data_IF_220778120606
#
_entry.id   IF_220778120606
#
_cell.length_a   1.000
_cell.length_b   1.000
_cell.length_c   1.000
_cell.angle_alpha   90.00
_cell.angle_beta   90.00
_cell.angle_gamma   90.00
#
_symmetry.space_group_name_H-M   'P 1'
#
loop_
_entity.id
_entity.type
_entity.pdbx_description
1 polymer ?
#
# COMPACT_ATOMS: atom_id res chain seq x y z
N UNK A 1 17.61 -4.77 -8.64
CA UNK A 1 17.18 -3.07 -9.23
C UNK A 1 18.07 -2.80 -10.33
N UNK A 2 17.62 -1.87 -11.69
CA UNK A 2 18.88 -1.64 -12.14
C UNK A 2 18.87 -0.08 -12.22
N UNK A 3 19.61 0.86 -11.65
CA UNK A 3 19.64 2.31 -11.48
C UNK A 3 19.59 2.56 -12.93
N UNK A 4 18.59 3.84 -13.19
CA UNK A 4 18.78 4.34 -14.32
C UNK A 4 19.66 5.68 -14.00
N UNK A 5 20.27 5.80 -15.18
CA UNK A 5 21.55 6.54 -15.60
C UNK A 5 21.48 7.57 -16.40
N UNK A 6 21.99 8.52 -17.02
CA UNK A 6 21.66 9.52 -17.52
C UNK A 6 21.38 8.67 -19.46
N UNK A 7 22.05 7.84 -19.75
CA UNK A 7 21.42 7.10 -21.14
C UNK A 7 22.18 5.99 -20.56
N UNK A 8 21.11 4.34 -20.87
CA UNK A 8 21.78 2.90 -20.68
C UNK A 8 21.06 2.16 -21.71
N UNK A 9 21.68 1.39 -22.91
CA UNK A 9 20.95 0.46 -23.24
C UNK A 9 21.09 -0.50 -22.82
N UNK A 10 19.45 -1.78 -22.75
CA UNK A 10 19.08 -2.73 -22.23
C UNK A 10 19.08 -3.69 -23.64
N UNK A 11 19.35 -5.11 -23.64
CA UNK A 11 19.36 -6.28 -24.45
C UNK A 11 20.58 -7.47 -24.36
N UNK A 12 20.47 -8.69 -24.99
CA UNK A 12 20.86 -9.84 -24.94
C UNK A 12 22.47 -9.06 -25.14
N UNK A 13 23.12 -8.63 -25.66
CA UNK A 13 24.49 -8.39 -25.87
C UNK A 13 25.34 -7.68 -24.62
N UNK A 14 26.63 -8.44 -24.88
CA UNK A 14 27.51 -8.39 -23.57
C UNK A 14 27.95 -6.46 -23.43
N UNK A 15 27.75 -6.08 -24.80
CA UNK A 15 28.07 -4.31 -24.28
C UNK A 15 26.54 -3.54 -23.80
N UNK A 16 25.59 -4.50 -24.06
CA UNK A 16 24.63 -3.34 -23.42
C UNK A 16 25.12 -3.06 -21.71
N UNK A 17 24.54 -1.61 -21.38
CA UNK A 17 24.68 -1.12 -20.06
C UNK A 17 23.51 -2.65 -19.28
N UNK A 18 22.86 -2.32 -19.64
CA UNK A 18 22.07 -4.26 -18.86
C UNK A 18 21.78 -5.34 -19.67
N UNK A 19 22.27 -6.54 -19.47
CA UNK A 19 22.00 -7.46 -20.04
C UNK A 19 21.41 -8.53 -19.71
N UNK A 20 20.10 -8.22 -20.49
CA UNK A 20 18.87 -8.75 -20.47
C UNK A 20 18.86 -10.30 -21.29
N UNK A 21 19.25 -11.08 -20.42
CA UNK A 21 18.90 -12.31 -21.30
C UNK A 21 17.61 -13.35 -21.45
N UNK A 22 17.73 -13.97 -22.77
CA UNK A 22 16.56 -14.30 -22.87
C UNK A 22 16.18 -14.52 -24.30
N UNK A 23 15.43 -15.36 -25.10
CA UNK A 23 15.01 -15.60 -26.56
C UNK A 23 14.37 -14.08 -27.03
N UNK A 24 13.59 -13.65 -26.56
CA UNK A 24 12.77 -12.58 -27.17
C UNK A 24 13.53 -11.21 -27.18
N UNK A 25 14.21 -11.04 -26.60
CA UNK A 25 15.42 -9.96 -26.79
C UNK A 25 16.15 -10.01 -27.55
N UNK A 26 16.49 -8.91 -28.29
CA UNK A 26 17.20 -8.28 -29.40
C UNK A 26 18.44 -8.18 -28.79
N UNK A 27 19.87 -7.73 -29.44
CA UNK A 27 21.03 -7.72 -28.96
C UNK A 27 21.16 -6.36 -28.51
N UNK A 28 20.38 -5.23 -29.17
CA UNK A 28 20.39 -4.05 -28.26
C UNK A 28 18.61 -3.92 -28.49
N UNK A 29 17.90 -3.82 -27.55
CA UNK A 29 16.80 -3.99 -27.26
C UNK A 29 15.96 -2.26 -27.08
N UNK A 30 16.57 -1.87 -25.85
CA UNK A 30 15.90 -0.60 -25.42
C UNK A 30 16.87 0.45 -25.09
N UNK A 31 16.27 1.48 -25.25
CA UNK A 31 17.56 2.74 -24.48
C UNK A 31 16.66 3.91 -23.57
N UNK A 32 16.85 3.45 -22.62
CA UNK A 32 16.32 4.23 -21.42
C UNK A 32 17.18 5.52 -21.59
N UNK A 33 16.21 6.71 -21.26
CA UNK A 33 17.09 7.95 -21.26
C UNK A 33 16.13 9.39 -19.59
N UNK A 34 17.03 9.90 -19.06
CA UNK A 34 16.91 10.51 -18.19
C UNK A 34 17.46 11.67 -18.47
N UNK A 35 16.12 12.60 -18.83
CA UNK A 35 16.99 14.35 -18.87
C UNK A 35 15.82 14.75 -17.79
N UNK A 36 17.09 15.05 -16.99
CA UNK A 36 16.12 16.42 -15.89
C UNK A 36 15.08 15.47 -15.14
N UNK A 37 14.19 16.17 -15.46
CA UNK A 37 13.08 15.30 -14.42
C UNK A 37 12.20 14.28 -15.32
N UNK A 38 12.94 14.28 -16.51
CA UNK A 38 11.89 13.36 -17.48
C UNK A 38 12.48 12.66 -17.86
N UNK A 39 12.04 10.97 -17.34
CA UNK A 39 12.70 9.73 -17.99
C UNK A 39 12.12 8.89 -18.97
N UNK A 40 12.14 8.37 -20.11
CA UNK A 40 12.48 8.00 -21.07
C UNK A 40 12.59 6.72 -21.90
N UNK A 41 11.61 5.76 -22.61
CA UNK A 41 12.47 4.63 -22.85
C UNK A 41 12.31 4.65 -24.74
N UNK A 42 13.10 4.01 -25.12
CA UNK A 42 13.09 4.56 -26.57
C UNK A 42 13.31 2.74 -27.43
N UNK A 43 12.37 2.13 -28.23
CA UNK A 43 12.56 1.12 -28.82
C UNK A 43 14.11 0.98 -29.82
N UNK A 44 14.81 -0.24 -29.82
CA UNK A 44 16.30 0.55 -30.69
C UNK A 44 15.43 -0.92 -32.28
N UNK A 45 14.69 -0.97 -32.33
CA UNK A 45 14.00 -1.55 -33.29
C UNK A 45 14.36 -3.46 -33.22
N UNK A 46 13.77 -3.43 -32.10
CA UNK A 46 13.42 -4.47 -31.22
C UNK A 46 12.24 -5.88 -32.23
N UNK A 47 13.00 -7.03 -32.17
CA UNK A 47 12.10 -7.80 -33.19
C UNK A 47 10.66 -8.09 -31.99
N UNK A 48 10.43 -7.77 -31.20
CA UNK A 48 9.45 -8.08 -30.32
C UNK A 48 9.04 -6.78 -29.80
N UNK A 49 9.59 -5.77 -29.85
CA UNK A 49 8.88 -4.34 -29.53
C UNK A 49 9.16 -4.09 -27.63
N UNK A 50 8.97 -2.99 -27.46
CA UNK A 50 8.75 -2.21 -26.10
C UNK A 50 7.65 -1.76 -25.65
N UNK A 51 7.09 -2.36 -24.77
CA UNK A 51 5.56 -2.10 -24.61
C UNK A 51 5.46 -1.35 -22.80
N UNK A 52 4.99 -0.07 -22.98
CA UNK A 52 4.81 0.50 -21.78
C UNK A 52 3.54 0.50 -21.33
N UNK A 53 2.77 0.06 -20.07
CA UNK A 53 1.67 -0.45 -19.48
C UNK A 53 1.07 -1.19 -20.34
N UNK A 54 1.34 -2.25 -21.56
CA UNK A 54 0.58 -2.93 -22.33
C UNK A 54 0.81 -2.65 -23.31
N UNK A 55 0.74 -1.12 -23.75
CA UNK A 55 0.84 -0.73 -25.49
C UNK A 55 2.11 -0.48 -25.60
N UNK A 56 2.41 -1.16 -26.92
CA UNK A 56 3.74 -0.95 -27.85
C UNK A 56 3.98 0.75 -28.49
N UNK A 57 5.51 0.98 -27.76
CA UNK A 57 5.77 2.34 -27.74
C UNK A 57 6.97 1.81 -28.63
N UNK A 58 7.09 2.41 -29.86
CA UNK A 58 8.78 3.13 -30.11
C UNK A 58 9.37 3.72 -29.08
N UNK A 59 8.92 5.24 -28.99
CA UNK A 59 8.94 6.04 -27.84
C UNK A 59 8.39 6.57 -27.12
N UNK A 60 8.51 6.60 -25.53
CA UNK A 60 7.82 7.24 -24.74
C UNK A 60 8.66 7.84 -23.60
N UNK A 61 7.58 8.26 -22.95
CA UNK A 61 7.95 9.29 -21.63
C UNK A 61 7.43 8.04 -20.27
N UNK A 62 7.71 8.20 -19.54
CA UNK A 62 7.86 7.05 -18.72
C UNK A 62 7.65 7.89 -17.09
N UNK A 63 7.08 6.90 -16.12
CA UNK A 63 6.73 7.56 -14.86
C UNK A 63 6.85 6.58 -13.43
N UNK A 64 6.88 6.70 -12.41
CA UNK A 64 6.87 6.20 -11.55
C UNK A 64 5.75 5.17 -11.67
N UNK A 65 5.80 4.14 -11.42
CA UNK A 65 4.65 2.87 -11.09
C UNK A 65 4.21 2.57 -12.66
N UNK A 66 5.28 2.93 -13.90
CA UNK A 66 4.88 2.60 -15.19
C UNK A 66 5.64 0.81 -15.30
N UNK A 67 4.85 0.34 -16.05
CA UNK A 67 5.22 -1.29 -16.30
C UNK A 67 5.54 -1.20 -17.82
N UNK A 68 7.19 -1.12 -17.59
CA UNK A 68 8.05 -1.58 -19.17
C UNK A 68 7.89 -3.57 -19.84
N UNK A 69 7.82 -3.50 -20.38
CA UNK A 69 7.94 -5.45 -21.25
C UNK A 69 9.35 -4.94 -22.43
N UNK A 70 9.90 -5.58 -22.08
CA UNK A 70 10.74 -6.18 -23.46
C UNK A 70 11.28 -7.95 -23.26
N UNK A 71 10.23 -8.08 -24.22
CA UNK A 71 10.30 -9.44 -24.47
C UNK A 71 9.27 -10.60 -23.62
N UNK A 72 10.25 -10.79 -22.88
CA UNK A 72 9.59 -12.17 -21.47
C UNK A 72 10.15 -11.26 -20.25
N UNK A 73 11.06 -10.22 -20.73
CA UNK A 73 11.55 -9.18 -19.33
C UNK A 73 10.63 -8.14 -18.86
N UNK A 74 10.46 -8.12 -17.70
CA UNK A 74 9.02 -7.25 -17.14
C UNK A 74 9.76 -6.31 -16.12
N UNK A 75 9.72 -4.92 -15.97
CA UNK A 75 10.09 -4.21 -15.21
C UNK A 75 9.07 -2.93 -14.57
N UNK A 76 8.64 -2.43 -13.96
CA UNK A 76 8.17 -1.65 -12.86
C UNK A 76 9.41 -0.30 -12.58
N UNK A 77 8.86 0.80 -13.15
CA UNK A 77 10.01 2.35 -12.78
C UNK A 77 9.49 2.37 -11.32
N UNK A 78 10.26 2.58 -10.85
CA UNK A 78 10.46 3.34 -8.96
C UNK A 78 11.18 4.13 -8.48
N UNK A 79 11.02 5.09 -7.56
CA UNK A 79 11.76 6.02 -7.13
C UNK A 79 12.74 5.27 -5.81
N UNK A 80 13.58 5.55 -6.10
CA UNK A 80 14.63 4.74 -4.90
C UNK A 80 15.70 6.08 -4.56
N UNK A 81 15.55 6.66 -3.68
CA UNK A 81 15.88 8.38 -2.95
C UNK A 81 17.19 7.24 -1.96
N UNK A 82 17.30 6.44 -1.44
CA UNK A 82 18.47 5.80 -1.00
C UNK A 82 18.77 4.77 -1.71
N UNK A 83 19.09 3.90 -2.65
CA UNK A 83 19.58 2.95 -3.58
C UNK A 83 19.38 1.46 -2.69
N UNK A 84 18.61 1.51 -1.20
CA UNK A 84 18.54 0.43 -0.15
C UNK A 84 17.27 -0.34 -0.83
N UNK A 85 16.36 -0.28 -1.60
CA UNK A 85 15.31 -0.97 -1.20
C UNK A 85 14.66 -1.75 -2.76
N UNK A 86 14.88 -3.58 -2.32
CA UNK A 86 14.26 -4.13 -2.89
C UNK A 86 13.14 -4.53 -2.34
N UNK A 87 12.21 -5.58 -2.82
CA UNK A 87 11.43 -6.51 -2.39
C UNK A 87 12.12 -7.61 -1.14
N UNK A 88 11.42 -7.39 -0.31
CA UNK A 88 12.15 -7.68 0.92
C UNK A 88 10.98 -8.61 2.27
N UNK A 89 11.12 -9.22 3.05
CA UNK A 89 10.36 -9.29 4.19
C UNK A 89 10.52 -8.08 5.32
N UNK A 90 9.39 -7.90 5.20
CA UNK A 90 9.24 -6.43 6.54
C UNK A 90 9.52 -7.12 7.78
N UNK A 91 8.70 -8.46 8.27
CA UNK A 91 8.10 -8.88 8.85
C UNK A 91 7.76 -10.49 8.96
N UNK A 92 7.62 -11.00 9.64
CA UNK A 92 7.33 -12.62 9.71
C UNK A 92 6.19 -12.92 8.85
N UNK A 93 6.60 -13.50 7.50
CA UNK A 93 5.91 -13.81 6.55
C UNK A 93 4.72 -12.35 5.83
N UNK A 94 5.44 -11.03 6.40
CA UNK A 94 4.56 -10.11 5.41
C UNK A 94 6.15 -9.66 4.80
N UNK A 95 6.05 -9.30 3.41
CA UNK A 95 6.99 -8.53 2.43
C UNK A 95 6.27 -7.23 1.54
N UNK A 96 6.98 -6.71 1.26
CA UNK A 96 7.25 -5.41 0.43
C UNK A 96 7.96 -4.94 -0.25
N UNK A 97 8.22 -3.94 -1.24
CA UNK A 97 8.81 -3.50 -1.93
C UNK A 97 9.18 -1.69 -1.61
N UNK A 98 9.67 -1.00 -2.37
CA UNK A 98 9.81 0.37 -2.53
C UNK A 98 9.00 1.28 -1.62
N UNK A 99 7.78 1.14 -2.15
CA UNK A 99 6.92 2.38 -1.99
C UNK A 99 5.92 1.53 -0.89
N UNK A 100 5.84 0.42 0.11
CA UNK A 100 5.25 0.28 1.41
C UNK A 100 6.48 -0.01 2.27
N UNK A 101 7.56 0.10 1.91
CA UNK A 101 8.30 0.55 2.97
C UNK A 101 8.84 1.72 3.49
N UNK A 102 8.64 2.70 2.32
CA UNK A 102 8.63 4.24 2.28
C UNK A 102 7.61 4.71 3.07
N UNK A 103 6.46 4.11 2.96
CA UNK A 103 5.37 4.36 4.14
C UNK A 103 5.18 4.11 5.72
N UNK A 104 5.96 3.29 5.82
CA UNK A 104 5.93 2.36 6.99
C UNK A 104 7.69 2.98 7.85
N UNK A 105 8.48 3.54 6.80
CA UNK A 105 9.12 3.75 7.21
C UNK A 105 9.40 4.58 9.19
N UNK A 106 8.20 5.83 9.24
CA UNK A 106 8.05 6.55 10.49
C UNK A 106 7.77 5.70 11.56
N UNK A 107 7.29 4.16 10.99
CA UNK A 107 6.74 3.77 12.55
C UNK A 107 7.78 2.83 13.18
N UNK A 108 9.14 2.57 12.65
CA UNK A 108 10.23 1.69 13.50
C UNK A 108 10.53 2.11 13.96
N UNK A 109 11.31 3.27 14.82
CA UNK A 109 11.89 3.92 15.32
C UNK A 109 10.47 4.70 16.60
N UNK A 110 9.32 4.38 16.47
CA UNK A 110 8.42 5.35 17.33
C UNK A 110 6.98 4.07 17.85
N UNK A 111 7.36 3.00 17.34
CA UNK A 111 6.16 1.81 17.86
C UNK A 111 5.96 1.78 19.01
N UNK A 112 7.30 1.74 20.35
CA UNK A 112 6.85 1.42 21.60
C UNK A 112 5.95 2.27 22.54
N UNK A 113 5.70 3.27 22.43
CA UNK A 113 5.18 4.26 23.29
C UNK A 113 3.49 5.03 22.79
N UNK A 114 3.34 5.20 21.40
CA UNK A 114 2.02 6.07 20.68
C UNK A 114 1.07 4.90 20.53
N UNK A 115 -0.14 5.11 20.36
CA UNK A 115 -1.32 4.74 19.70
C UNK A 115 -0.67 4.88 18.39
N UNK A 116 -1.28 3.75 17.35
CA UNK A 116 -1.17 3.81 16.03
C UNK A 116 -2.22 3.48 15.44
N UNK A 117 -2.73 4.32 14.02
CA UNK A 117 -3.88 4.54 13.55
C UNK A 117 -3.34 3.72 11.90
N UNK A 118 -3.75 2.25 11.92
CA UNK A 118 -2.96 2.03 10.33
C UNK A 118 -4.56 2.24 9.33
N UNK A 119 -4.39 2.87 8.58
CA UNK A 119 -5.45 3.37 7.31
C UNK A 119 -4.65 2.95 5.94
N UNK A 120 -6.31 2.35 5.44
CA UNK A 120 -5.57 1.35 3.71
C UNK A 120 -7.25 0.25 3.53
N UNK A 121 -7.02 0.02 2.10
CA UNK A 121 -8.14 -0.38 1.80
C UNK A 121 -7.78 -2.18 2.65
N UNK A 122 -9.07 -3.04 2.57
CA UNK A 122 -9.46 -4.10 2.58
C UNK A 122 -8.59 -4.59 1.68
N UNK A 123 -7.68 -5.56 2.74
CA UNK A 123 -6.39 -6.77 2.14
C UNK A 123 -5.18 -6.21 1.44
N UNK A 124 -5.01 -4.60 2.14
CA UNK A 124 -3.41 -4.41 2.06
C UNK A 124 -2.76 -5.00 3.08
N UNK A 125 -2.71 -5.53 3.85
CA UNK A 125 -2.09 -5.94 4.98
C UNK A 125 -2.25 -4.97 6.34
N UNK A 126 -2.85 -4.49 6.79
CA UNK A 126 -3.53 -3.86 7.78
C UNK A 126 -2.93 -4.57 8.90
N UNK A 127 -3.22 -6.21 9.42
CA UNK A 127 -2.82 -6.65 10.10
C UNK A 127 -1.23 -7.25 10.29
N UNK A 128 -0.60 -7.43 9.13
CA UNK A 128 1.06 -7.95 8.67
C UNK A 128 1.77 -6.86 9.45
N UNK A 129 0.89 -5.03 8.96
CA UNK A 129 1.34 -3.74 9.46
C UNK A 129 1.54 -3.95 11.39
N UNK A 130 0.30 -4.61 11.81
CA UNK A 130 -0.08 -4.53 13.34
C UNK A 130 1.09 -5.37 13.82
N UNK A 131 1.61 -6.92 13.77
CA UNK A 131 2.15 -7.72 13.22
C UNK A 131 3.82 -6.79 13.60
N UNK A 132 4.52 -6.23 12.53
CA UNK A 132 5.42 -5.92 12.42
C UNK A 132 5.72 -4.41 13.63
N UNK A 133 4.61 -3.92 13.97
CA UNK A 133 4.35 -3.03 14.95
C UNK A 133 4.66 -3.93 16.29
N UNK A 134 4.31 -4.82 16.46
CA UNK A 134 4.48 -5.05 17.46
C UNK A 134 5.48 -5.71 17.79
N UNK A 135 6.27 -6.32 16.85
CA UNK A 135 7.63 -7.55 16.71
C UNK A 135 8.49 -5.74 16.89
N UNK A 136 8.19 -4.62 16.38
CA UNK A 136 9.69 -3.46 16.53
C UNK A 136 9.51 -2.82 18.08
N UNK A 137 8.44 -3.44 18.30
CA UNK A 137 7.64 -2.31 20.29
C UNK A 137 8.81 -3.46 20.74
N UNK A 138 9.03 -4.00 20.56
CA UNK A 138 9.72 -5.51 21.62
C UNK A 138 9.38 -5.71 22.98
N UNK A 139 8.10 -5.31 22.75
CA UNK A 139 6.80 -5.96 23.90
C UNK A 139 6.96 -7.43 24.06
N UNK A 140 6.98 -7.69 25.30
CA UNK A 140 6.92 -9.09 25.87
C UNK A 140 5.75 -10.06 26.03
N UNK A 141 4.52 -8.83 26.08
CA UNK A 141 3.69 -9.68 26.41
C UNK A 141 2.83 -10.02 25.00
N UNK A 142 1.68 -10.61 24.90
CA UNK A 142 1.11 -11.13 23.57
C UNK A 142 0.52 -10.28 22.95
N UNK A 143 0.07 -10.11 21.21
CA UNK A 143 -0.70 -9.41 20.11
C UNK A 143 -1.92 -10.35 20.21
N UNK A 144 -2.66 -9.52 20.71
CA UNK A 144 -4.28 -9.65 20.57
C UNK A 144 -4.82 -9.34 19.27
N UNK A 145 -5.20 -9.65 18.39
CA UNK A 145 -5.75 -9.15 17.16
C UNK A 145 -7.30 -9.13 17.79
N UNK A 146 -8.20 -8.51 17.32
CA UNK A 146 -9.61 -8.05 17.46
C UNK A 146 -10.18 -7.41 15.81
N UNK A 147 -11.49 -8.22 15.19
CA UNK A 147 -11.72 -7.93 14.16
C UNK A 147 -13.37 -7.04 14.98
N UNK A 148 -13.60 -5.93 14.65
CA UNK A 148 -14.58 -4.86 16.04
C UNK A 148 -16.05 -5.79 15.05
N UNK A 149 -15.69 -5.85 13.75
CA UNK A 149 -17.21 -6.24 12.50
C UNK A 149 -17.56 -7.41 13.39
N UNK A 150 -16.67 -8.09 13.78
CA UNK A 150 -17.20 -9.58 13.87
C UNK A 150 -17.64 -9.81 15.33
N UNK A 151 -17.09 -8.69 16.59
CA UNK A 151 -17.73 -8.48 17.77
C UNK A 151 -19.25 -8.87 17.93
N UNK A 152 -20.38 -9.39 18.47
CA UNK A 152 -21.64 -9.04 18.52
C UNK A 152 -22.06 -7.90 19.35
N UNK A 153 -22.76 -7.15 19.00
CA UNK A 153 -22.86 -5.63 19.74
C UNK A 153 -23.39 -6.04 21.35
N UNK A 154 -23.82 -6.96 21.81
CA UNK A 154 -24.39 -6.93 22.89
C UNK A 154 -23.02 -7.51 23.71
N UNK A 155 -22.66 -8.41 22.97
CA UNK A 155 -21.11 -8.96 23.79
C UNK A 155 -20.35 -7.92 23.89
N UNK A 156 -19.31 -7.42 22.99
CA UNK A 156 -18.62 -6.59 22.15
C UNK A 156 -17.96 -5.84 24.02
N UNK A 157 -18.76 -5.38 24.14
CA UNK A 157 -18.23 -4.85 26.03
C UNK A 157 -17.53 -6.06 26.84
N UNK A 158 -18.30 -7.18 27.21
CA UNK A 158 -17.53 -8.06 27.81
C UNK A 158 -16.91 -8.54 27.69
N UNK A 159 -16.74 -8.92 25.69
CA UNK A 159 -15.27 -9.40 25.40
C UNK A 159 -14.06 -8.57 25.67
N UNK A 160 -14.11 -6.88 25.23
CA UNK A 160 -13.05 -6.41 25.08
C UNK A 160 -12.43 -6.53 26.83
N UNK A 161 -13.33 -5.77 27.53
CA UNK A 161 -13.52 -5.20 29.08
C UNK A 161 -13.39 -6.12 30.29
N UNK A 162 -13.95 -7.50 30.07
CA UNK A 162 -13.71 -8.09 30.68
C UNK A 162 -15.51 -8.37 31.69
N UNK A 163 -15.65 -9.35 32.24
CA UNK A 163 -16.77 -9.13 33.06
C UNK A 163 -16.73 -10.12 34.15
N UNK A 164 -17.56 -9.98 35.40
CA UNK A 164 -17.43 -10.66 36.39
C UNK A 164 -18.70 -11.54 36.21
N UNK A 165 -18.67 -13.02 37.18
CA UNK A 165 -19.85 -13.83 37.09
C UNK A 165 -21.10 -13.33 37.81
N UNK A 166 -22.23 -13.06 37.04
CA UNK A 166 -23.61 -12.98 37.33
C UNK A 166 -23.71 -11.43 36.97
N UNK A 167 -22.92 -10.68 36.36
CA UNK A 167 -23.02 -9.48 35.57
C UNK A 167 -24.04 -9.17 33.99
N UNK A 168 -24.72 -10.07 34.02
CA UNK A 168 -25.29 -10.14 32.74
C UNK A 168 -25.96 -12.14 32.69
N UNK A 169 -27.16 -12.68 32.37
CA UNK A 169 -27.37 -12.92 31.81
C UNK A 169 -26.85 -14.74 30.94
N UNK A 170 -26.51 -15.13 31.87
CA UNK A 170 -25.05 -16.15 30.73
C UNK A 170 -23.85 -15.99 31.19
N UNK A 171 -23.52 -14.77 32.11
CA UNK A 171 -22.10 -15.06 32.67
C UNK A 171 -21.93 -16.06 33.91
N UNK A 172 -21.82 -17.07 33.58
CA UNK A 172 -21.36 -18.20 34.84
C UNK A 172 -20.31 -17.95 35.59
N UNK A 173 -19.03 -17.43 34.49
CA UNK A 173 -17.72 -17.68 35.14
C UNK A 173 -17.11 -15.98 34.70
N UNK A 174 -15.98 -15.52 35.76
CA UNK A 174 -14.91 -14.58 34.97
C UNK A 174 -14.47 -14.50 33.55
N UNK A 175 -14.58 -13.37 33.03
CA UNK A 175 -13.64 -13.21 31.83
C UNK A 175 -12.70 -12.11 32.25
N UNK A 176 -11.44 -11.93 31.51
CA UNK A 176 -10.68 -10.93 32.03
C UNK A 176 -10.83 -9.93 30.94
N UNK A 177 -10.90 -10.14 29.94
CA UNK A 177 -11.33 -9.40 28.74
C UNK A 177 -9.97 -9.42 27.44
N UNK A 178 -10.11 -8.80 27.03
CA UNK A 178 -9.34 -8.95 25.58
C UNK A 178 -7.59 -8.06 25.75
N UNK A 179 -8.64 -6.81 26.25
CA UNK A 179 -7.53 -5.84 26.76
C UNK A 179 -6.46 -6.41 28.11
N UNK A 180 -7.31 -7.08 28.68
CA UNK A 180 -6.03 -7.76 29.99
C UNK A 180 -5.48 -8.94 29.25
N UNK A 181 -6.05 -9.57 28.10
CA UNK A 181 -5.32 -10.61 27.55
C UNK A 181 -4.18 -10.33 27.09
N UNK A 182 -4.26 -9.13 26.59
CA UNK A 182 -2.92 -8.62 25.52
C UNK A 182 -2.03 -7.68 26.71
N UNK A 183 -2.05 -8.00 27.91
CA UNK A 183 -1.13 -7.68 28.81
C UNK A 183 0.62 -7.33 28.75
N UNK A 184 1.17 -6.33 29.08
CA UNK A 184 2.71 -6.10 28.44
C UNK A 184 2.97 -6.44 26.55
N UNK A 185 1.96 -6.33 26.28
CA UNK A 185 2.03 -6.44 24.68
C UNK A 185 1.14 -5.83 23.91
N UNK A 186 0.25 -5.79 22.65
CA UNK A 186 -0.20 -5.08 22.28
C UNK A 186 -1.69 -5.70 21.68
N UNK A 187 -3.03 -4.57 21.34
CA UNK A 187 -3.74 -4.71 21.14
C UNK A 187 -4.28 -4.09 19.78
N UNK A 188 -4.86 -5.08 18.33
CA UNK A 188 -4.82 -4.92 17.11
C UNK A 188 -6.24 -4.51 17.13
N UNK A 189 -6.98 -3.66 16.92
CA UNK A 189 -8.81 -3.21 16.98
C UNK A 189 -8.71 -3.06 15.02
N UNK A 190 -9.06 -3.90 14.36
CA UNK A 190 -9.29 -3.95 13.17
C UNK A 190 -10.75 -3.68 13.37
N UNK A 191 -10.75 -2.74 12.02
CA UNK A 191 -12.42 -2.57 11.59
C UNK A 191 -12.98 -1.41 12.60
N UNK A 192 -12.41 -0.25 13.38
CA UNK A 192 -12.14 0.16 14.66
C UNK A 192 -13.91 1.37 14.60
N UNK A 193 -14.48 1.84 13.23
CA UNK A 193 -15.45 2.51 12.82
C UNK A 193 -16.47 1.45 13.29
N UNK A 194 -16.71 0.10 13.30
CA UNK A 194 -17.63 -0.85 13.47
C UNK A 194 -17.79 -0.85 15.20
N UNK A 195 -17.09 -0.38 16.19
CA UNK A 195 -17.29 0.07 17.51
C UNK A 195 -18.50 0.67 17.47
N UNK A 196 -19.82 0.89 18.21
CA UNK A 196 -20.37 1.69 18.99
C UNK A 196 -19.97 2.60 19.52
N UNK A 197 -20.78 3.62 19.50
CA UNK A 197 -20.42 5.23 20.43
C UNK A 197 -20.05 4.92 21.76
N UNK A 198 -20.86 4.31 22.05
CA UNK A 198 -21.18 3.74 23.72
C UNK A 198 -19.79 2.73 24.25
N UNK A 199 -19.28 2.21 23.62
CA UNK A 199 -18.04 1.27 24.19
C UNK A 199 -16.37 2.04 22.77
N UNK A 200 -16.74 3.30 22.26
CA UNK A 200 -16.29 4.41 22.24
C UNK A 200 -15.75 5.06 23.21
N UNK A 201 -16.36 5.36 23.71
CA UNK A 201 -16.66 6.83 25.28
C UNK A 201 -16.06 5.74 26.68
N UNK A 202 -15.76 4.40 26.54
CA UNK A 202 -15.32 3.44 27.08
C UNK A 202 -13.82 3.04 27.06
N UNK A 203 -13.27 2.88 25.34
CA UNK A 203 -12.08 2.48 24.55
C UNK A 203 -11.35 4.03 25.24
N UNK A 204 -11.73 5.39 25.25
CA UNK A 204 -11.14 6.40 25.43
C UNK A 204 -10.80 6.18 27.06
N UNK A 205 -11.63 6.31 27.84
CA UNK A 205 -11.51 5.88 28.98
C UNK A 205 -9.90 4.64 29.85
N UNK A 206 -9.83 4.02 28.83
CA UNK A 206 -9.14 2.56 28.73
C UNK A 206 -7.61 3.58 28.28
N UNK A 207 -7.66 4.44 27.28
CA UNK A 207 -6.53 4.93 26.57
C UNK A 207 -5.94 6.05 27.47
N UNK A 208 -7.19 6.65 28.14
CA UNK A 208 -6.29 8.04 28.81
C UNK A 208 -6.23 7.70 30.38
N UNK A 209 -6.70 6.28 30.82
CA UNK A 209 -6.51 6.16 32.28
C UNK A 209 -5.57 4.89 32.55
N UNK A 210 -5.03 4.17 31.76
CA UNK A 210 -4.20 3.26 31.02
C UNK A 210 -4.95 2.29 32.13
N UNK A 211 -6.25 1.80 32.33
CA UNK A 211 -7.23 1.18 33.47
C UNK A 211 -8.41 0.59 32.19
N UNK A 212 -8.71 -0.65 32.82
CA UNK A 212 -9.61 -0.87 32.20
C UNK A 212 -10.78 -1.49 33.58
N UNK A 213 -11.92 -1.36 33.23
CA UNK A 213 -12.86 -2.40 34.37
C UNK A 213 -13.83 -3.54 33.76
N UNK A 214 -13.80 -4.14 34.53
CA UNK A 214 -14.61 -5.16 33.63
C UNK A 214 -16.58 -4.79 33.96
N UNK A 215 -17.50 -5.26 33.47
CA UNK A 215 -18.60 -5.29 33.70
C UNK A 215 -19.18 -6.20 35.14
N UNK A 216 -19.81 -5.52 35.98
CA UNK A 216 -19.78 -5.90 36.98
C UNK A 216 -19.04 -5.92 38.15
N UNK A 217 -18.15 -4.83 38.04
CA UNK A 217 -17.03 -4.61 39.05
C UNK A 217 -16.66 -3.04 39.33
N UNK A 218 -16.03 -2.57 40.37
CA UNK A 218 -16.28 -1.08 40.76
C UNK A 218 -14.79 -0.84 40.50
N UNK A 219 -14.01 -1.95 40.77
CA UNK A 219 -12.19 -1.41 40.72
C UNK A 219 -11.73 -1.67 39.38
N UNK A 220 -11.05 -0.87 38.68
CA UNK A 220 -10.50 -0.51 37.72
C UNK A 220 -8.90 -0.92 38.06
N UNK A 221 -8.56 -1.72 37.21
CA UNK A 221 -7.27 -2.25 37.11
C UNK A 221 -6.44 -1.74 36.16
N UNK A 222 -5.08 -1.51 36.19
CA UNK A 222 -4.09 -1.01 35.20
C UNK A 222 -3.55 -2.12 34.23
N UNK A 223 -3.57 -1.31 33.30
CA UNK A 223 -2.87 -2.20 31.88
C UNK A 223 -1.66 -1.17 31.03
N UNK A 224 -0.87 -2.31 30.68
CA UNK A 224 0.30 -1.94 30.18
C UNK A 224 0.28 -2.18 28.59
N UNK A 225 -0.17 -1.19 27.80
CA UNK A 225 -1.09 -2.40 26.18
C UNK A 225 -0.41 -1.43 25.50
N UNK A 226 0.01 -1.47 24.37
CA UNK A 226 0.30 -0.78 23.28
C UNK A 226 -0.84 -0.89 22.30
N UNK A 227 -1.76 -0.09 22.21
CA UNK A 227 -2.86 -0.11 21.02
C UNK A 227 -2.46 0.43 19.33
N UNK A 228 -3.34 -0.34 18.66
CA UNK A 228 -2.54 -0.18 17.13
C UNK A 228 -4.37 -0.56 17.13
N UNK A 229 -4.91 0.91 15.83
CA UNK A 229 -6.07 0.68 15.56
C UNK A 229 -6.48 0.49 13.96
N UNK A 230 -7.01 0.11 13.22
CA UNK A 230 -7.17 -0.12 11.65
C UNK A 230 -8.51 0.22 11.45
N UNK A 231 -8.61 0.77 10.08
CA UNK A 231 -9.38 1.68 9.51
C UNK A 231 -9.19 1.59 7.64
N UNK A 232 -10.85 1.49 7.16
CA UNK A 232 -10.04 1.59 5.87
C UNK A 232 -10.42 2.71 5.07
N UNK A 233 -11.13 3.77 6.13
CA UNK A 233 -11.65 4.92 5.40
C UNK A 233 -10.62 6.13 6.66
N UNK A 234 -10.26 7.73 6.18
CA UNK A 234 -10.33 8.44 7.33
C UNK A 234 -10.81 8.55 8.60
N UNK A 235 -10.26 8.26 9.57
CA UNK A 235 -11.46 9.03 11.05
C UNK A 235 -11.67 10.21 11.32
N UNK A 236 -11.13 11.23 10.62
CA UNK A 236 -11.42 12.46 10.75
C UNK A 236 -12.74 12.52 9.76
N UNK A 237 -12.95 11.65 8.94
CA UNK A 237 -14.25 11.70 7.80
C UNK A 237 -15.63 11.46 8.75
N UNK A 238 -15.17 10.35 9.23
CA UNK A 238 -15.98 9.70 10.28
C UNK A 238 -16.54 10.32 11.33
N UNK A 239 -15.52 11.10 12.06
CA UNK A 239 -15.68 12.24 13.04
C UNK A 239 -17.01 13.48 12.78
N UNK A 240 -16.42 13.42 10.98
CA UNK A 240 -17.38 14.89 10.41
C UNK A 240 -18.61 14.18 10.45
N UNK A 241 -19.16 12.75 10.02
CA UNK A 241 -20.28 12.54 9.90
C UNK A 241 -20.44 11.84 11.02
N UNK A 242 -20.34 12.19 12.33
CA UNK A 242 -20.96 11.51 13.68
C UNK A 242 -20.47 10.09 14.02
N UNK A 243 -19.86 9.53 13.06
CA UNK A 243 -20.04 7.68 13.43
C UNK A 243 -18.76 7.45 14.18
N UNK A 244 -17.85 8.46 14.37
CA UNK A 244 -16.71 8.19 15.32
C UNK A 244 -16.77 9.13 16.01
N UNK A 245 -15.81 9.31 17.66
CA UNK A 245 -15.90 10.14 18.83
C UNK A 245 -14.77 11.14 18.68
N UNK A 246 -14.58 12.71 18.44
CA UNK A 246 -13.98 13.40 18.40
C UNK A 246 -13.04 13.09 19.36
N UNK A 247 -12.54 13.34 20.55
CA UNK A 247 -12.01 12.84 21.50
C UNK A 247 -11.56 11.62 21.59
N UNK A 248 -11.99 10.48 21.03
CA UNK A 248 -11.60 9.32 21.24
C UNK A 248 -10.31 9.10 20.11
N UNK A 249 -10.72 9.88 18.35
CA UNK A 249 -9.56 10.18 17.24
C UNK A 249 -8.14 11.03 17.85
N UNK A 250 -8.71 12.28 18.98
CA UNK A 250 -7.59 13.06 18.99
C UNK A 250 -6.19 12.12 19.97
N UNK A 251 -7.20 10.99 20.97
CA UNK A 251 -5.95 10.09 21.35
C UNK A 251 -5.38 9.04 21.08
N UNK A 252 -6.05 8.69 19.74
CA UNK A 252 -5.68 7.67 18.72
C UNK A 252 -4.37 8.26 17.92
N UNK A 253 -4.80 9.24 17.53
CA UNK A 253 -4.25 9.98 16.58
C UNK A 253 -2.00 10.06 16.92
N UNK A 254 -1.97 9.65 17.15
CA UNK A 254 -0.08 9.33 17.64
C UNK A 254 0.80 9.07 16.57
N UNK A 255 0.31 8.23 15.47
CA UNK A 255 0.63 8.22 14.66
C UNK A 255 0.18 7.50 13.49
N UNK A 256 -0.51 8.21 12.39
CA UNK A 256 -1.24 7.21 11.52
C UNK A 256 -0.15 7.08 10.06
N UNK A 257 -0.48 5.57 9.71
CA UNK A 257 -0.01 4.82 8.51
C UNK A 257 -0.77 5.00 8.26
N UNK A 258 -0.74 4.98 6.16
CA UNK A 258 -1.55 5.12 5.41
C UNK A 258 -0.87 4.10 4.71
N UNK A 259 -1.22 2.55 4.59
CA UNK A 259 -0.93 1.40 3.55
C UNK A 259 -1.07 1.66 2.39
N UNK A 260 -1.00 1.83 0.81
CA UNK A 260 -0.75 2.05 -0.21
C UNK A 260 -1.11 0.67 -0.95
N UNK A 261 -2.36 0.70 -1.36
CA UNK A 261 -3.19 0.20 -2.12
C UNK A 261 -2.07 -0.58 -3.19
N UNK A 262 -2.14 -1.89 -3.32
CA UNK A 262 -1.56 -2.86 -4.56
C UNK A 262 -1.61 -2.48 -5.85
N UNK A 263 -2.22 -1.19 -6.58
CA UNK A 263 -1.89 -0.24 -7.71
C UNK A 263 -1.45 0.55 -7.78
N UNK A 264 -1.30 0.79 -6.40
CA UNK A 264 -0.09 2.29 -6.03
C UNK A 264 1.65 1.38 -5.54
N UNK A 265 1.08 0.56 -5.63
CA UNK A 265 2.62 -0.54 -5.37
C UNK A 265 2.94 -1.62 -6.60
N UNK A 266 2.73 -1.31 -7.85
CA UNK A 266 3.08 -2.44 -8.85
C UNK A 266 4.36 -3.43 -8.67
N UNK A 267 5.29 -2.65 -8.40
CA UNK A 267 6.76 -3.54 -8.35
C UNK A 267 6.50 -4.63 -7.31
N UNK A 268 5.17 -4.57 -6.33
CA UNK A 268 5.10 -5.76 -5.28
C UNK A 268 4.13 -7.11 -5.65
N UNK A 269 3.50 -6.36 -7.09
CA UNK A 269 2.41 -7.78 -7.39
C UNK A 269 3.21 -8.97 -8.08
N UNK A 270 4.40 -8.51 -8.59
CA UNK A 270 4.89 -10.13 -9.28
C UNK A 270 6.24 -10.65 -8.25
N UNK A 271 6.71 -9.97 -7.07
CA UNK A 271 7.21 -9.99 -6.19
C UNK A 271 6.29 -11.28 -5.11
N UNK A 272 5.29 -10.53 -4.95
CA UNK A 272 4.26 -11.47 -4.21
C UNK A 272 3.51 -12.75 -4.66
N UNK A 273 3.21 -12.62 -5.94
CA UNK A 273 2.60 -13.67 -6.42
C UNK A 273 3.18 -14.54 -6.91
N UNK A 274 4.84 -14.40 -6.84
CA UNK A 274 5.91 -15.53 -6.96
C UNK A 274 6.38 -15.84 -5.89
N UNK A 275 6.49 -15.57 -4.48
CA UNK A 275 6.03 -15.97 -3.30
C UNK A 275 5.14 -16.58 -2.56
N UNK A 276 3.62 -15.89 -3.30
CA UNK A 276 2.53 -17.19 -2.78
C UNK A 276 2.70 -18.29 -3.66
N UNK A 277 3.31 -18.06 -4.45
CA UNK A 277 3.00 -19.64 -5.38
C UNK A 277 4.44 -20.71 -4.81
N UNK A 278 5.32 -20.03 -4.35
CA UNK A 278 6.70 -20.49 -4.12
C UNK A 278 5.94 -21.41 -2.41
N UNK A 279 5.34 -20.87 -1.51
CA UNK A 279 4.96 -21.25 -0.07
C UNK A 279 4.05 -22.37 -0.57
N UNK A 280 3.29 -22.39 -1.72
CA UNK A 280 1.80 -23.42 -1.88
C UNK A 280 2.03 -24.46 -2.94
N UNK A 281 3.33 -24.37 -3.78
CA UNK A 281 3.79 -25.35 -4.28
C UNK A 281 4.27 -26.42 -3.99
N UNK A 282 4.69 -26.44 -2.83
CA UNK A 282 5.70 -27.62 -2.08
C UNK A 282 6.84 -28.18 -2.66
N UNK A 283 7.42 -27.11 -3.35
CA UNK A 283 9.05 -27.13 -3.79
C UNK A 283 8.53 -27.69 -5.27
N UNK A 284 7.99 -27.78 -5.78
CA UNK A 284 7.55 -27.92 -7.45
C UNK A 284 8.30 -26.34 -8.51
N UNK A 285 8.86 -26.59 -9.13
CA UNK A 285 9.07 -25.32 -10.28
C UNK A 285 8.01 -24.77 -11.33
N UNK A 286 7.74 -24.07 -10.80
CA UNK A 286 6.34 -23.53 -12.03
C UNK A 286 7.09 -22.62 -13.15
N UNK A 287 6.89 -22.83 -14.42
CA UNK A 287 6.82 -21.88 -15.31
C UNK A 287 6.06 -21.06 -15.82
N UNK A 288 6.15 -19.32 -15.48
CA UNK A 288 5.37 -18.31 -16.09
C UNK A 288 5.21 -17.94 -17.03
N UNK A 289 4.48 -17.74 -17.63
CA UNK A 289 4.45 -16.63 -19.01
C UNK A 289 4.19 -14.92 -18.43
N UNK A 290 5.41 -14.59 -19.47
CA UNK A 290 5.64 -12.72 -18.98
C UNK A 290 4.30 -12.00 -19.42
N UNK A 291 3.49 -12.50 -20.48
CA UNK A 291 2.34 -12.02 -20.36
C UNK A 291 0.91 -12.05 -19.11
N UNK A 292 1.27 -13.08 -18.46
CA UNK A 292 0.74 -13.50 -17.17
C UNK A 292 1.04 -12.30 -16.27
N UNK A 293 2.60 -12.07 -15.68
CA UNK A 293 2.68 -11.15 -14.74
C UNK A 293 2.39 -9.69 -15.50
N UNK A 294 2.46 -9.27 -16.40
CA UNK A 294 2.16 -8.00 -17.10
C UNK A 294 0.82 -7.97 -16.75
N UNK A 295 -0.04 -8.75 -17.24
CA UNK A 295 -1.50 -8.39 -17.04
C UNK A 295 -1.75 -8.38 -15.39
N UNK A 296 -1.17 -9.47 -14.64
CA UNK A 296 -1.29 -8.76 -13.44
C UNK A 296 -0.31 -7.53 -12.57
N UNK A 297 0.39 -7.29 -12.99
CA UNK A 297 0.65 -6.13 -12.28
C UNK A 297 -0.04 -4.78 -13.08
N UNK A 298 -0.89 -5.28 -14.32
CA UNK A 298 -1.69 -3.74 -15.11
C UNK A 298 -3.32 -3.98 -14.65
N UNK A 299 -3.49 -5.15 -13.53
CA UNK A 299 -5.02 -5.36 -13.05
C UNK A 299 -5.07 -4.20 -11.72
N UNK A 300 -6.18 -3.67 -11.07
CA UNK A 300 -6.23 -2.83 -9.72
C UNK A 300 -6.42 -3.14 -8.67
N UNK A 301 -6.66 -4.94 -8.87
CA UNK A 301 -6.86 -5.41 -7.22
C UNK A 301 -7.90 -5.02 -6.43
N UNK A 302 -9.10 -4.68 -7.09
CA UNK A 302 -9.98 -4.00 -5.61
C UNK A 302 -9.66 -4.97 -4.69
N UNK A 303 -9.17 -6.26 -4.06
CA UNK A 303 -9.32 -6.78 -2.44
C UNK A 303 -7.99 -6.53 -2.11
N UNK A 304 -6.67 -6.18 -3.10
CA UNK A 304 -5.38 -5.78 -3.16
C UNK A 304 -4.53 -7.00 -3.03
N UNK A 305 -3.95 -7.36 -2.03
CA UNK A 305 -3.10 -8.94 -1.65
C UNK A 305 -3.43 -9.94 -1.39
N UNK A 306 -5.18 -9.58 -0.74
CA UNK A 306 -6.15 -10.91 -0.37
C UNK A 306 -6.51 -11.75 -2.02
N UNK A 307 -6.47 -10.61 -2.78
CA UNK A 307 -6.95 -11.62 -4.20
C UNK A 307 -5.82 -11.60 -5.12
N UNK A 308 -4.84 -11.10 -4.68
CA UNK A 308 -3.79 -11.94 -5.47
C UNK A 308 -3.05 -13.06 -4.62
N UNK A 309 -3.30 -13.17 -3.40
CA UNK A 309 -3.04 -14.81 -2.90
C UNK A 309 -4.02 -15.71 -3.43
N UNK A 310 -5.52 -15.23 -3.37
CA UNK A 310 -6.20 -16.32 -3.66
C UNK A 310 -6.44 -16.74 -4.74
N UNK A 311 -5.47 -15.91 -6.28
CA UNK A 311 -5.70 -16.27 -7.76
C UNK A 311 -4.62 -16.84 -8.13
N UNK A 312 -3.43 -16.78 -7.04
CA UNK A 312 -2.62 -17.75 -7.02
C UNK A 312 -2.54 -18.97 -6.43
N UNK A 313 -3.31 -19.55 -5.39
CA UNK A 313 -3.54 -20.41 -4.88
C UNK A 313 -4.53 -21.36 -6.31
N UNK A 314 -5.75 -20.44 -6.51
CA UNK A 314 -6.54 -21.01 -7.77
C UNK A 314 -5.85 -21.90 -8.93
N UNK A 315 -4.98 -20.33 -9.66
CA UNK A 315 -4.29 -20.77 -10.60
C UNK A 315 -3.28 -22.59 -10.23
N UNK A 316 -3.05 -22.13 -8.68
CA UNK A 316 -1.52 -23.48 -8.77
C UNK A 316 -2.60 -24.88 -8.44
N UNK A 317 -3.48 -24.37 -7.68
CA UNK A 317 -4.79 -25.78 -8.00
C UNK A 317 -4.86 -26.26 -9.28
N UNK A 318 -5.92 -25.39 -10.03
CA UNK A 318 -6.20 -25.58 -11.17
C UNK A 318 -4.97 -26.06 -12.56
N UNK A 319 -4.34 -25.17 -12.68
CA UNK A 319 -3.44 -25.72 -13.84
C UNK A 319 -1.62 -25.72 -13.24
N UNK A 320 -1.49 -25.95 -12.05
CA UNK A 320 0.06 -25.89 -11.61
C UNK A 320 0.78 -27.49 -12.05
N UNK A 321 -0.42 -28.55 -11.99
CA UNK A 321 0.43 -29.75 -12.98
C UNK A 321 0.47 -29.70 -14.24
N UNK A 322 -0.15 -28.41 -14.92
CA UNK A 322 -0.41 -28.73 -16.86
C UNK A 322 0.87 -28.20 -17.23
N UNK A 323 1.92 -27.63 -16.46
CA UNK A 323 3.04 -26.98 -16.98
C UNK A 323 3.24 -25.23 -16.81
N UNK A 324 3.19 -24.58 -17.72
CA UNK A 324 3.27 -23.49 -17.57
C UNK A 324 2.01 -22.46 -17.61
N UNK A 325 1.89 -21.68 -16.04
CA UNK A 325 1.01 -20.37 -16.43
C UNK A 325 0.82 -19.51 -17.11
N UNK A 326 -0.26 -19.69 -17.82
CA UNK A 326 -0.62 -18.63 -18.96
C UNK A 326 -1.31 -17.46 -18.94
N UNK A 327 -1.27 -16.38 -19.62
CA UNK A 327 -2.59 -15.35 -19.47
C UNK A 327 -3.94 -15.83 -19.70
N UNK A 328 -3.72 -16.71 -20.36
CA UNK A 328 -5.34 -17.33 -20.54
C UNK A 328 -5.92 -17.98 -19.29
N UNK A 329 -5.19 -18.28 -18.37
CA UNK A 329 -5.55 -19.18 -17.12
C UNK A 329 -5.94 -17.95 -16.51
N UNK A 330 -6.18 -16.57 -16.67
CA UNK A 330 -6.49 -15.43 -15.67
C UNK A 330 -8.17 -15.86 -16.12
N UNK A 331 -8.92 -15.13 -14.91
CA UNK A 331 -10.22 -14.73 -14.32
C UNK A 331 -10.60 -13.68 -16.34
N UNK A 332 -12.08 -14.18 -16.55
CA UNK A 332 -12.33 -13.02 -17.83
C UNK A 332 -12.65 -11.62 -17.31
N UNK A 333 -12.46 -11.30 -16.19
CA UNK A 333 -12.60 -9.86 -15.76
C UNK A 333 -11.42 -9.19 -15.66
N UNK A 334 -9.81 -10.13 -15.40
CA UNK A 334 -9.00 -9.75 -15.56
C UNK A 334 -7.75 -9.76 -16.97
N UNK A 335 -9.14 -10.38 -18.02
CA UNK A 335 -8.34 -10.69 -19.48
C UNK A 335 -9.16 -9.35 -20.16
N UNK A 336 -10.48 -9.26 -20.17
CA UNK A 336 -10.64 -7.78 -20.98
C UNK A 336 -9.89 -6.18 -20.22
N UNK A 337 -9.30 -5.83 -19.16
CA UNK A 337 -9.07 -4.99 -19.27
C UNK A 337 -7.36 -4.55 -19.50
N UNK A 338 -7.13 -5.91 -20.01
CA UNK A 338 -5.87 -5.87 -20.91
C UNK A 338 -5.82 -6.00 -22.41
N UNK A 339 -7.08 -5.92 -22.83
CA UNK A 339 -7.04 -5.91 -24.41
C UNK A 339 -6.44 -4.46 -24.86
N UNK A 340 -5.40 -4.77 -25.64
CA UNK A 340 -5.32 -3.55 -26.59
C UNK A 340 -6.41 -2.98 -27.44
N UNK A 341 -6.74 -1.56 -26.81
CA UNK A 341 -7.87 -1.13 -27.51
C UNK A 341 -7.15 -0.73 -28.45
N UNK A 342 -8.14 -1.33 -29.65
CA UNK A 342 -8.10 -0.84 -31.22
C UNK A 342 -9.34 0.50 -31.38
N UNK A 343 -8.77 1.30 -31.69
CA UNK A 343 -9.38 2.39 -32.04
C UNK A 343 -9.03 3.54 -31.27
N UNK A 344 -8.92 4.90 -31.25
CA UNK A 344 -8.51 5.92 -31.30
C UNK A 344 -10.27 6.72 -30.94
N UNK A 345 -11.17 5.59 -30.73
CA UNK A 345 -12.57 6.89 -30.33
C UNK A 345 -13.63 5.78 -29.13
N UNK A 346 -13.26 5.04 -28.36
CA UNK A 346 -14.09 4.37 -27.10
C UNK A 346 -13.19 4.32 -26.29
N UNK A 347 -12.61 5.34 -25.48
CA UNK A 347 -12.26 4.97 -24.44
C UNK A 347 -12.88 4.52 -23.21
N UNK A 348 -12.80 3.66 -22.49
CA UNK A 348 -13.80 2.91 -21.28
C UNK A 348 -13.78 4.18 -20.59
N UNK A 349 -15.21 3.76 -19.72
CA UNK A 349 -15.47 4.58 -18.61
C UNK A 349 -14.64 5.01 -17.62
N UNK A 350 -13.82 3.55 -16.99
CA UNK A 350 -12.28 3.70 -16.37
C UNK A 350 -11.30 4.47 -16.68
N UNK A 351 -11.49 4.75 -17.78
CA UNK A 351 -9.98 5.99 -18.00
C UNK A 351 -10.46 7.12 -17.97
N UNK A 352 -11.60 7.31 -18.40
CA UNK A 352 -12.23 9.03 -18.06
C UNK A 352 -12.24 9.25 -16.77
N UNK A 353 -12.66 8.38 -15.73
CA UNK A 353 -12.78 8.09 -14.13
C UNK A 353 -11.31 8.63 -13.72
N UNK A 354 -10.18 7.55 -13.96
CA UNK A 354 -8.95 8.06 -13.70
C UNK A 354 -8.13 9.26 -14.31
N UNK A 355 -8.44 9.73 -15.36
CA UNK A 355 -8.44 11.12 -15.54
C UNK A 355 -9.05 12.21 -14.83
N UNK A 356 -10.20 12.30 -14.46
CA UNK A 356 -10.55 13.24 -13.80
C UNK A 356 -10.41 12.85 -12.00
N UNK A 357 -9.72 12.14 -11.91
CA UNK A 357 -9.49 11.51 -10.61
C UNK A 357 -8.08 12.03 -10.20
N UNK A 358 -7.35 11.82 -11.39
CA UNK A 358 -6.02 12.49 -10.97
C UNK A 358 -5.75 14.05 -11.43
N UNK A 359 -6.57 14.47 -12.09
CA UNK A 359 -6.76 16.35 -12.38
C UNK A 359 -7.59 16.68 -11.27
N UNK A 360 -8.15 16.43 -10.99
CA UNK A 360 -8.65 16.50 -9.25
C UNK A 360 -7.94 17.05 -8.19
N UNK A 361 -7.23 15.46 -7.78
CA UNK A 361 -5.84 15.56 -7.11
C UNK A 361 -4.69 16.36 -7.60
N UNK A 362 -4.35 16.56 -8.83
CA UNK A 362 -3.37 17.13 -9.12
C UNK A 362 -3.72 18.44 -9.26
N UNK A 363 -4.91 18.96 -9.22
CA UNK A 363 -5.28 20.37 -9.08
C UNK A 363 -5.47 20.92 -7.66
N UNK A 364 -5.85 19.90 -6.80
CA UNK A 364 -5.84 20.10 -5.10
C UNK A 364 -4.59 20.00 -4.88
N UNK A 365 -3.09 19.33 -5.01
CA UNK A 365 -2.12 19.23 -4.79
C UNK A 365 -1.52 20.67 -5.51
N UNK A 366 -1.71 21.01 -6.58
CA UNK A 366 -1.10 22.19 -6.69
C UNK A 366 -1.62 23.75 -6.41
N UNK A 367 -3.23 24.11 -6.18
CA UNK A 367 -3.19 24.95 -5.18
C UNK A 367 -2.77 24.90 -3.63
N UNK A 368 -2.72 23.43 -3.23
CA UNK A 368 -1.98 23.40 -1.84
C UNK A 368 -0.18 23.86 -2.03
N UNK A 369 0.36 23.11 -2.90
CA UNK A 369 1.79 23.80 -3.32
C UNK A 369 1.77 25.27 -3.96
N UNK A 370 0.98 26.13 -4.03
CA UNK A 370 1.21 27.53 -4.92
C UNK A 370 0.90 28.27 -3.43
N UNK A 371 -0.16 27.50 -2.40
CA UNK A 371 0.06 28.17 -0.80
C UNK A 371 1.55 27.94 0.22
N UNK A 372 1.40 26.86 -0.08
CA UNK A 372 2.81 26.74 0.69
C UNK A 372 4.50 27.44 0.25
N UNK A 373 4.09 27.79 -1.07
CA UNK A 373 5.42 28.56 -1.87
C UNK A 373 5.26 29.94 -1.30
N UNK A 374 3.66 30.45 -1.54
CA UNK A 374 4.11 31.79 -0.57
C UNK A 374 4.80 31.76 0.89
N UNK A 375 4.09 30.46 1.66
CA UNK A 375 4.21 30.49 2.89
C UNK A 375 6.03 30.47 3.23
N UNK A 376 6.84 29.96 2.06
CA UNK A 376 7.84 29.63 2.48
C UNK A 376 9.13 29.92 1.49
N UNK A 377 8.52 31.20 0.90
CA UNK A 377 9.51 32.42 0.35
C UNK A 377 9.99 31.88 -0.94
N UNK A 378 8.82 31.10 -1.59
CA UNK A 378 9.60 30.53 -3.05
C UNK A 378 10.12 29.59 -3.16
N UNK A 379 10.18 28.96 -1.45
CA UNK A 379 11.61 27.65 -1.54
C UNK A 379 10.62 26.44 -1.99
N UNK A 380 10.62 25.90 -3.29
CA UNK A 380 9.95 24.57 -3.56
C UNK A 380 10.33 23.09 -2.58
N UNK A 381 11.40 23.36 -2.18
CA UNK A 381 12.19 22.36 -1.57
C UNK A 381 11.13 22.08 -0.01
N UNK A 382 10.99 23.06 0.70
CA UNK A 382 10.08 23.60 1.50
C UNK A 382 8.79 23.62 1.80
N UNK A 383 8.27 23.43 0.23
CA UNK A 383 6.65 23.88 0.06
C UNK A 383 6.40 22.15 -0.08
N UNK A 384 6.98 21.65 -0.78
CA UNK A 384 7.01 20.44 -0.86
C UNK A 384 6.76 18.99 0.34
N UNK A 385 7.80 19.74 1.28
CA UNK A 385 7.83 19.21 2.60
C UNK A 385 6.47 19.15 3.53
N UNK A 386 5.69 20.57 3.15
CA UNK A 386 5.03 21.28 4.25
C UNK A 386 3.26 20.53 3.68
N UNK A 387 3.41 20.17 2.38
CA UNK A 387 2.30 19.59 1.90
C UNK A 387 2.50 18.03 1.92
N UNK A 388 3.76 17.33 1.85
CA UNK A 388 3.92 15.79 1.99
C UNK A 388 3.91 15.34 0.85
N UNK A 389 4.60 16.32 -0.53
CA UNK A 389 4.78 15.97 -1.59
C UNK A 389 6.25 15.61 -1.97
N UNK A 390 6.65 14.80 -2.78
CA UNK A 390 8.07 15.34 -2.89
C UNK A 390 8.46 15.68 -3.86
N UNK A 391 10.00 16.38 -3.83
CA UNK A 391 10.29 17.34 -4.31
C UNK A 391 10.09 17.40 -5.91
N UNK A 392 10.52 16.08 -6.51
CA UNK A 392 9.59 16.09 -8.18
C UNK A 392 8.41 15.78 -8.54
N UNK A 393 7.38 15.86 -7.75
CA UNK A 393 6.16 15.72 -7.80
C UNK A 393 6.21 17.37 -7.66
N UNK A 394 6.31 17.94 -6.54
CA UNK A 394 6.16 20.00 -6.85
C UNK A 394 6.60 20.33 -8.06
N UNK A 395 8.00 20.01 -8.51
CA UNK A 395 8.48 20.41 -9.88
C UNK A 395 7.31 20.26 -11.18
N UNK A 396 6.63 19.07 -11.08
CA UNK A 396 5.99 18.52 -12.15
C UNK A 396 4.40 19.31 -12.38
N UNK A 397 4.08 19.59 -10.95
CA UNK A 397 3.26 20.58 -11.01
C UNK A 397 3.38 21.61 -11.12
N UNK A 398 4.49 22.25 -11.38
CA UNK A 398 4.98 23.97 -11.45
C UNK A 398 4.71 23.70 -13.52
N UNK A 399 5.58 22.51 -13.22
CA UNK A 399 5.86 22.63 -14.81
C UNK A 399 4.78 22.59 -15.81
N UNK A 400 3.70 21.63 -15.12
CA UNK A 400 2.00 21.47 -15.98
C UNK A 400 1.61 22.59 -15.70
N UNK A 401 1.81 23.76 -15.45
CA UNK A 401 1.14 25.08 -15.53
C UNK A 401 2.25 26.34 -15.50
N UNK A 402 2.61 26.53 -16.43
CA UNK A 402 4.06 27.41 -16.79
C UNK A 402 3.40 28.81 -16.50
N UNK A 403 2.33 29.21 -16.06
CA UNK A 403 1.90 30.59 -15.86
C UNK A 403 2.11 30.82 -14.34
N UNK A 404 2.65 29.89 -13.48
CA UNK A 404 3.11 30.20 -12.19
C UNK A 404 4.51 29.73 -12.50
N UNK A 405 5.57 30.95 -12.63
CA UNK A 405 6.99 30.94 -12.38
C UNK A 405 7.17 31.04 -10.63
N UNK A 406 7.80 30.07 -10.20
CA UNK A 406 8.65 29.99 -9.10
C UNK A 406 8.95 31.97 -8.86
N UNK A 407 9.75 32.78 -9.70
CA UNK A 407 10.13 34.29 -9.43
C UNK A 407 9.02 34.89 -9.43
N UNK A 408 7.72 34.96 -9.76
CA UNK A 408 6.19 35.89 -9.50
C UNK A 408 5.65 35.37 -8.10
N UNK A 409 6.51 34.58 -7.35
CA UNK A 409 6.22 34.56 -5.87
C UNK A 409 6.58 34.97 -4.61
N UNK A 410 7.86 35.87 -5.66
CA UNK A 410 8.90 36.87 -4.60
C UNK A 410 8.70 38.53 -4.66
N UNK A 411 7.62 38.88 -5.23
CA UNK A 411 6.93 39.99 -5.74
C UNK A 411 5.98 40.61 -5.87
N UNK A 412 5.39 40.14 -4.27
CA UNK A 412 3.92 40.66 -4.09
C UNK A 412 3.61 40.08 -2.29
#
# INVERSE_FOLDING_TARGET
MMPLGARQVVGRDDSCDAVLRGTEISRRHAEFRVDGPVVAVRDLESHNGVFVNGQRRADAAIDISDLIRCGEWIGVVVCDDDGSVGFKEIASGWYGGTTLSAAIEPARDIAADLPIIVQGETGTGKEGMARALHDWSRRKGPMVAVNCAALPADLAEAELFGFRKGAFTGADTNSPGLFRAAEGGSIFLDEILELPLALQAKLLRVIEDRRVRALGETRDVPIDVQIVAATQEPLAEAVAERRFRADLHARLDGLTLVLPPLRARREDVAPLFLEFLRQHAGGQAIEIEAKLIEALCLYDWPLNVRELLLLARRLLGVHGRQGALKKAHLPERMLTLTAPDASPGDAPVSARARRSWRKTDDENEFDSLIAALRDHQGSVAKAAAAIGVNRSRAYRLLAANPEFSSNGVREK
#
